data_IF_701865187625
#
_entry.id   IF_701865187625
#
_cell.length_a   1.000
_cell.length_b   1.000
_cell.length_c   1.000
_cell.angle_alpha   90.00
_cell.angle_beta   90.00
_cell.angle_gamma   90.00
#
_symmetry.space_group_name_H-M   'P 1'
#
loop_
_entity.id
_entity.type
_entity.pdbx_description
1 polymer ?
#
# COMPACT_ATOMS: atom_id res chain seq x y z
N UNK A 1 -9.03 -0.50 14.29
CA UNK A 1 -8.93 -1.25 15.68
C UNK A 1 -7.07 -2.35 15.51
N UNK A 2 -6.71 -2.31 14.13
CA UNK A 2 -5.35 -2.84 14.01
C UNK A 2 -4.18 -2.32 14.26
N UNK A 3 -4.29 -0.65 14.28
CA UNK A 3 -3.21 0.14 14.65
C UNK A 3 -2.33 0.09 16.04
N UNK A 4 -3.44 -0.91 17.35
CA UNK A 4 -2.76 -1.07 18.63
C UNK A 4 -2.16 -2.15 18.70
N UNK A 5 -2.57 -3.15 18.33
CA UNK A 5 -1.89 -4.52 17.89
C UNK A 5 -0.43 -4.89 16.84
N UNK A 6 0.97 -4.95 17.81
CA UNK A 6 1.92 -5.35 17.23
C UNK A 6 2.35 -6.81 17.06
N UNK A 7 1.09 -6.86 15.67
CA UNK A 7 0.91 -8.14 15.29
C UNK A 7 2.17 -8.62 13.95
N UNK A 8 3.21 -9.40 14.12
CA UNK A 8 4.22 -9.70 13.11
C UNK A 8 3.28 -10.03 11.91
N UNK A 9 4.08 -9.52 10.78
CA UNK A 9 3.14 -10.02 9.48
C UNK A 9 2.23 -9.43 8.87
N UNK A 10 1.52 -8.04 10.04
CA UNK A 10 0.91 -7.24 9.25
C UNK A 10 0.71 -6.69 7.78
N UNK A 11 1.42 -6.95 7.17
CA UNK A 11 1.74 -6.62 5.36
C UNK A 11 0.76 -7.65 4.90
N UNK A 12 0.90 -8.83 5.67
CA UNK A 12 0.53 -10.03 4.76
C UNK A 12 -0.89 -10.20 5.25
N UNK A 13 -1.43 -9.76 6.25
CA UNK A 13 -2.48 -9.90 7.14
C UNK A 13 -3.64 -8.99 5.96
N UNK A 14 -3.08 -7.59 6.04
CA UNK A 14 -4.04 -6.45 5.52
C UNK A 14 -4.16 -6.37 4.06
N UNK A 15 -2.68 -7.40 3.36
CA UNK A 15 -3.31 -7.26 1.85
C UNK A 15 -3.93 -8.92 1.91
N UNK A 16 -3.75 -9.48 2.72
CA UNK A 16 -4.71 -10.65 2.59
C UNK A 16 -6.12 -10.27 2.94
N UNK A 17 -6.51 -9.92 3.69
CA UNK A 17 -8.18 -9.02 4.25
C UNK A 17 -8.39 -8.28 3.06
N UNK A 18 -7.34 -7.45 2.35
CA UNK A 18 -7.98 -6.52 1.11
C UNK A 18 -8.24 -7.51 0.33
N UNK A 19 -7.84 -8.32 -0.76
CA UNK A 19 -8.48 -9.53 -1.45
C UNK A 19 -9.54 -9.78 -1.00
N UNK A 20 -9.68 -10.56 0.89
CA UNK A 20 -10.79 -11.28 0.56
C UNK A 20 -11.53 -9.97 0.82
N UNK A 21 -12.13 -9.19 0.99
CA UNK A 21 -12.84 -7.87 1.05
C UNK A 21 -13.27 -7.84 -0.67
N UNK A 22 -12.41 -7.56 -1.17
CA UNK A 22 -12.86 -7.41 -2.99
C UNK A 22 -13.61 -8.63 -3.45
N UNK A 23 -12.91 -9.79 -2.91
CA UNK A 23 -13.51 -10.93 -3.24
C UNK A 23 -15.24 -11.39 -2.55
N UNK A 24 -15.68 -10.50 -1.93
CA UNK A 24 -16.31 -10.51 -1.18
C UNK A 24 -17.79 -9.26 -1.99
N UNK A 25 -16.84 -8.23 -2.34
CA UNK A 25 -17.26 -7.02 -2.51
C UNK A 25 -17.39 -7.46 -4.10
N UNK A 26 -17.27 -7.69 -4.95
CA UNK A 26 -17.31 -8.34 -6.59
C UNK A 26 -18.29 -9.19 -7.05
N UNK A 27 -18.93 -10.20 -5.49
CA UNK A 27 -19.80 -11.07 -5.10
C UNK A 27 -20.96 -10.51 -5.62
N UNK A 28 -21.36 -9.48 -4.61
CA UNK A 28 -22.33 -8.44 -4.33
C UNK A 28 -22.62 -7.56 -5.88
N UNK A 29 -21.50 -7.47 -6.40
CA UNK A 29 -21.73 -6.31 -7.65
C UNK A 29 -22.23 -7.00 -8.88
N UNK A 30 -23.16 -6.27 -9.17
CA UNK A 30 -23.86 -6.36 -10.51
C UNK A 30 -23.30 -6.69 -11.58
N UNK A 31 -22.17 -5.94 -11.56
CA UNK A 31 -20.84 -6.24 -12.41
C UNK A 31 -19.27 -6.47 -11.63
N UNK A 32 -18.96 -7.66 -11.73
CA UNK A 32 -18.17 -7.84 -10.91
C UNK A 32 -16.42 -7.15 -11.60
N UNK A 33 -16.28 -6.69 -12.70
CA UNK A 33 -15.41 -5.94 -13.23
C UNK A 33 -15.25 -4.76 -12.36
N UNK A 34 -15.95 -4.17 -11.58
CA UNK A 34 -16.28 -2.90 -11.08
C UNK A 34 -15.95 -3.06 -9.83
N UNK A 35 -15.20 -4.66 -9.45
CA UNK A 35 -14.26 -4.40 -7.72
C UNK A 35 -13.03 -3.54 -7.40
N UNK A 36 -12.50 -3.56 -8.65
CA UNK A 36 -11.69 -2.18 -8.87
C UNK A 36 -11.96 -0.97 -8.27
N UNK A 37 -12.80 -0.39 -8.05
CA UNK A 37 -13.83 0.17 -7.66
C UNK A 37 -13.76 0.25 -6.42
N UNK A 38 -13.90 -0.45 -5.66
CA UNK A 38 -14.02 -1.00 -3.83
C UNK A 38 -12.29 -0.02 -3.11
N UNK A 39 -11.41 -0.92 -3.59
CA UNK A 39 -10.10 -0.29 -2.99
C UNK A 39 -9.64 1.41 -3.67
N UNK A 40 -9.88 1.88 -4.74
CA UNK A 40 -9.60 3.44 -5.42
C UNK A 40 -10.96 4.31 -4.13
N UNK A 41 -11.85 3.45 -3.59
CA UNK A 41 -12.69 4.74 -2.88
C UNK A 41 -11.95 4.39 -1.53
N UNK A 42 -11.64 3.21 -0.96
CA UNK A 42 -11.07 2.90 0.40
C UNK A 42 -9.37 4.01 0.12
N UNK A 43 -8.99 3.50 -0.46
CA UNK A 43 -7.56 4.53 -0.94
C UNK A 43 -7.91 5.93 -0.94
N UNK A 44 -9.00 6.61 -1.55
CA UNK A 44 -9.58 7.96 -1.11
C UNK A 44 -9.91 8.37 -0.02
N UNK A 45 -10.49 7.99 0.70
CA UNK A 45 -10.67 7.90 1.76
C UNK A 45 -9.67 7.45 3.10
N UNK A 46 -8.93 7.18 2.83
CA UNK A 46 -7.50 6.85 2.83
C UNK A 46 -6.74 8.40 3.11
N UNK A 47 -6.96 8.41 1.82
CA UNK A 47 -6.33 9.74 1.68
C UNK A 47 -6.66 10.84 2.35
N UNK A 48 -8.08 11.25 2.70
CA UNK A 48 -8.78 12.12 3.41
C UNK A 48 -8.57 11.64 5.08
N UNK A 49 -7.89 10.66 5.89
CA UNK A 49 -8.14 10.52 6.51
C UNK A 49 -7.19 11.57 7.87
N UNK A 50 -7.68 12.02 8.79
CA UNK A 50 -6.61 12.86 9.83
C UNK A 50 -5.22 12.13 9.82
N UNK A 51 -4.74 11.13 10.16
CA UNK A 51 -4.20 10.02 10.58
C UNK A 51 -3.00 10.47 9.66
N UNK A 52 -1.90 10.50 10.16
CA UNK A 52 -0.69 10.95 9.41
C UNK A 52 -0.10 9.40 8.36
N UNK A 53 1.24 9.67 7.41
CA UNK A 53 1.45 9.56 6.59
C UNK A 53 0.84 8.22 5.73
N UNK A 54 -0.19 9.36 4.76
CA UNK A 54 -1.36 8.54 3.98
C UNK A 54 -0.97 8.20 2.84
N UNK A 55 0.40 8.36 2.04
CA UNK A 55 1.09 8.41 0.92
C UNK A 55 1.22 6.44 0.54
N UNK A 56 1.97 5.98 1.64
CA UNK A 56 2.14 4.88 1.55
C UNK A 56 0.97 3.57 1.41
N UNK A 57 0.16 4.02 2.73
CA UNK A 57 -0.65 3.12 2.76
C UNK A 57 -1.64 3.33 1.53
N UNK A 58 -2.01 4.75 0.97
CA UNK A 58 -2.86 4.99 -0.23
C UNK A 58 -2.55 4.00 -1.57
N UNK A 59 -1.04 3.76 -1.78
CA UNK A 59 -0.25 3.33 -2.74
C UNK A 59 -0.38 1.88 -3.03
N UNK A 60 -0.47 1.17 -1.65
CA UNK A 60 -0.56 -0.09 -1.96
C UNK A 60 -1.92 -0.39 -1.64
N UNK A 61 -3.20 0.00 -1.00
CA UNK A 61 -4.58 -0.15 -1.68
C UNK A 61 -4.82 -0.06 -3.16
N UNK A 62 -4.51 1.29 -3.89
CA UNK A 62 -4.56 1.35 -5.28
C UNK A 62 -4.03 0.42 -5.83
N UNK A 63 -2.74 0.42 -5.85
CA UNK A 63 -1.95 -0.61 -6.81
C UNK A 63 -2.43 -2.52 -6.50
N UNK A 64 -2.58 -2.96 -5.37
CA UNK A 64 -3.52 -3.70 -4.89
C UNK A 64 -4.46 -3.95 -5.77
N UNK A 65 -6.21 -3.12 -5.48
CA UNK A 65 -6.59 -2.71 -6.10
C UNK A 65 -6.61 -3.09 -7.87
N UNK A 66 -5.71 -2.36 -8.26
CA UNK A 66 -5.36 -2.65 -10.21
C UNK A 66 -5.09 -3.76 -10.33
N UNK A 67 -4.19 -4.54 -9.22
CA UNK A 67 -3.68 -6.02 -9.99
C UNK A 67 -5.01 -6.60 -9.75
N UNK A 68 -5.67 -6.91 -8.68
CA UNK A 68 -6.88 -7.89 -8.49
C UNK A 68 -8.05 -7.84 -9.30
N UNK A 69 -8.17 -6.28 -9.73
CA UNK A 69 -9.18 -6.01 -11.16
C UNK A 69 -8.62 -6.43 -12.07
N UNK A 70 -7.54 -6.58 -12.55
CA UNK A 70 -6.64 -6.54 -13.76
C UNK A 70 -6.66 -8.34 -13.81
N UNK A 71 -6.38 -8.65 -12.79
CA UNK A 71 -6.29 -10.48 -12.75
C UNK A 71 -7.60 -10.68 -13.04
N UNK A 72 -8.58 -10.52 -12.21
CA UNK A 72 -9.89 -10.97 -12.30
C UNK A 72 -10.69 -10.33 -14.04
N UNK A 73 -10.70 -9.45 -14.86
CA UNK A 73 -10.65 -8.86 -15.84
C UNK A 73 -9.97 -9.66 -16.92
N UNK A 74 -8.75 -9.98 -17.18
CA UNK A 74 -8.06 -10.72 -17.91
C UNK A 74 -8.26 -12.50 -17.95
N UNK A 75 -8.83 -13.23 -16.29
CA UNK A 75 -8.86 -14.70 -16.59
C UNK A 75 -10.17 -14.56 -16.29
N UNK A 76 -10.79 -13.53 -15.87
CA UNK A 76 -12.49 -13.92 -15.41
C UNK A 76 -12.53 -14.15 -14.06
N UNK A 77 -13.91 -14.15 -13.68
CA UNK A 77 -14.29 -14.01 -12.30
C UNK A 77 -14.71 -15.78 -11.98
N UNK A 78 -13.40 -16.10 -12.11
CA UNK A 78 -13.82 -17.80 -11.70
C UNK A 78 -12.23 -18.14 -11.01
N UNK A 79 -12.25 -19.41 -10.58
CA UNK A 79 -11.23 -19.68 -9.79
C UNK A 79 -9.30 -19.12 -10.39
N UNK A 80 -8.88 -19.72 -11.22
CA UNK A 80 -8.11 -18.87 -11.94
C UNK A 80 -8.00 -17.71 -11.57
N UNK A 81 -8.72 -16.90 -12.11
CA UNK A 81 -8.60 -15.24 -11.97
C UNK A 81 -8.77 -14.78 -10.70
N UNK A 82 -9.31 -15.40 -9.81
CA UNK A 82 -9.34 -14.86 -7.85
C UNK A 82 -7.81 -15.61 -7.52
N UNK A 83 -7.55 -16.98 -7.54
CA UNK A 83 -5.99 -17.01 -7.34
C UNK A 83 -4.98 -16.28 -7.60
N UNK A 84 -4.87 -15.97 -9.19
CA UNK A 84 -4.07 -14.68 -9.51
C UNK A 84 -4.36 -13.70 -8.88
N UNK A 85 -5.41 -12.93 -8.76
CA UNK A 85 -5.72 -11.70 -8.21
C UNK A 85 -5.43 -11.88 -6.37
N UNK A 86 -5.16 -13.10 -5.72
CA UNK A 86 -4.70 -13.42 -4.53
C UNK A 86 -3.40 -13.16 -4.59
N UNK A 87 -2.75 -14.03 -5.48
CA UNK A 87 -1.01 -13.75 -5.67
C UNK A 87 -0.75 -12.25 -6.55
N UNK A 88 -1.26 -11.98 -6.70
CA UNK A 88 -0.52 -10.64 -7.32
C UNK A 88 -0.55 -9.79 -6.40
N UNK A 89 -1.78 -9.52 -5.64
CA UNK A 89 -2.02 -8.57 -4.59
C UNK A 89 -1.19 -8.93 -2.97
N UNK A 90 -0.90 -9.91 -3.06
CA UNK A 90 0.45 -10.49 -2.02
C UNK A 90 1.77 -10.51 -2.53
N UNK A 91 1.71 -10.76 -3.64
CA UNK A 91 3.22 -10.36 -4.51
C UNK A 91 4.09 -9.00 -4.34
N UNK A 92 2.89 -7.73 -4.16
CA UNK A 92 2.77 -6.43 -4.15
C UNK A 92 3.04 -6.12 -3.25
N UNK A 93 2.25 -6.73 -1.90
CA UNK A 93 2.74 -6.35 -0.83
C UNK A 93 3.69 -6.19 -0.17
N UNK A 94 4.44 -7.36 -0.15
CA UNK A 94 5.91 -7.95 -0.54
C UNK A 94 6.87 -7.36 -0.90
N UNK A 95 6.79 -6.72 -2.01
CA UNK A 95 7.73 -6.05 -3.19
C UNK A 95 7.22 -4.40 -2.66
N UNK A 96 6.14 -4.11 -2.48
CA UNK A 96 5.89 -2.35 -2.18
C UNK A 96 7.54 -2.16 -1.56
N UNK A 97 7.64 -2.42 -0.26
CA UNK A 97 8.59 -2.29 0.63
C UNK A 97 9.91 -1.99 0.15
N UNK A 98 10.11 -3.09 -0.44
CA UNK A 98 11.41 -3.19 -1.39
C UNK A 98 11.38 -2.09 -2.50
N UNK A 99 10.68 -1.91 -3.56
CA UNK A 99 10.40 -1.14 -4.59
C UNK A 99 10.95 0.52 -3.71
N UNK A 100 10.01 0.89 -2.47
CA UNK A 100 10.42 2.10 -2.19
C UNK A 100 11.92 2.27 -1.75
N UNK A 101 12.07 0.99 -0.74
CA UNK A 101 13.44 1.29 -0.41
C UNK A 101 14.75 1.25 -1.82
N UNK A 102 14.55 0.97 -2.91
CA UNK A 102 14.97 0.97 -3.58
C UNK A 102 14.93 2.38 -4.57
N UNK A 103 14.09 2.73 -4.58
CA UNK A 103 13.56 3.92 -4.73
C UNK A 103 14.50 5.21 -4.32
N UNK A 104 14.31 5.21 -3.32
CA UNK A 104 15.30 5.93 -2.04
C UNK A 104 16.84 6.31 -2.11
N UNK A 105 17.18 5.13 -2.47
CA UNK A 105 18.66 4.71 -2.04
C UNK A 105 19.00 4.03 -2.74
N UNK A 106 18.45 3.18 -4.10
CA UNK A 106 18.97 2.94 -5.56
C UNK A 106 19.79 1.76 -5.28
N UNK A 107 21.00 1.32 -6.06
CA UNK A 107 21.64 -0.02 -6.55
C UNK A 107 22.54 0.23 -4.97
N UNK A 108 22.26 1.21 -4.51
CA UNK A 108 23.53 1.11 -3.42
C UNK A 108 22.29 -0.23 -1.98
N UNK A 109 21.65 0.11 -2.35
CA UNK A 109 20.85 -0.83 -1.84
C UNK A 109 21.44 -2.74 -1.81
N UNK A 110 21.55 -2.61 -3.06
CA UNK A 110 21.64 -4.09 -3.65
C UNK A 110 23.52 -4.31 -3.43
N UNK A 111 24.27 -3.14 -3.40
CA UNK A 111 25.73 -2.93 -2.99
C UNK A 111 25.71 -3.57 -1.17
N UNK A 112 25.01 -2.74 -0.85
CA UNK A 112 24.66 -3.02 0.84
C UNK A 112 24.81 -4.38 1.40
N UNK A 113 23.12 -5.11 0.61
CA UNK A 113 23.31 -6.84 0.40
C UNK A 113 24.49 -7.75 0.20
N UNK A 114 25.18 -7.33 -0.80
CA UNK A 114 26.34 -8.27 -1.29
C UNK A 114 27.59 -8.18 -0.49
N UNK A 115 27.71 -6.96 0.35
CA UNK A 115 28.28 -6.53 1.09
C UNK A 115 28.43 -7.29 3.06
N UNK A 116 27.14 -7.31 2.94
CA UNK A 116 26.99 -7.77 4.60
C UNK A 116 26.66 -9.24 4.02
N UNK A 117 26.18 -10.00 2.74
CA UNK A 117 26.06 -11.54 2.68
C UNK A 117 27.79 -11.94 2.49
N UNK A 118 28.30 -10.87 1.87
CA UNK A 118 30.31 -11.45 1.42
C UNK A 118 30.57 -11.60 3.32
N UNK A 119 30.06 -10.55 4.27
CA UNK A 119 30.73 -10.91 5.44
C UNK A 119 30.18 -12.40 6.30
N UNK A 120 28.62 -12.16 6.39
CA UNK A 120 28.12 -13.75 6.49
C UNK A 120 28.83 -15.13 5.91
N UNK A 121 28.94 -14.89 4.65
CA UNK A 121 29.53 -16.04 3.69
C UNK A 121 31.05 -16.76 4.17
N UNK A 122 31.81 -15.19 4.62
CA UNK A 122 33.38 -15.62 4.95
C UNK A 122 33.33 -15.49 6.47
N UNK A 123 32.38 -15.29 7.22
CA UNK A 123 32.18 -15.61 9.04
C UNK A 123 31.36 -16.99 9.33
N UNK A 124 30.89 -17.69 8.43
CA UNK A 124 30.19 -18.80 8.69
C UNK A 124 30.54 -19.62 7.56
N UNK A 125 31.30 -19.49 6.65
CA UNK A 125 31.72 -20.79 5.26
C UNK A 125 30.41 -21.15 4.69
N UNK A 126 29.13 -20.55 4.81
CA UNK A 126 28.18 -21.10 3.87
C UNK A 126 27.89 -20.03 2.64
N UNK A 127 27.37 -21.03 1.63
CA UNK A 127 26.72 -20.52 0.38
C UNK A 127 25.45 -19.64 0.45
N UNK A 128 25.69 -18.57 0.49
CA UNK A 128 24.38 -17.32 0.46
C UNK A 128 23.73 -17.34 -0.58
N UNK A 129 22.24 -17.94 -1.10
CA UNK A 129 21.76 -17.56 -2.25
C UNK A 129 21.51 -16.14 -2.81
N UNK A 130 21.67 -15.15 -3.83
CA UNK A 130 21.69 -14.33 -4.62
C UNK A 130 20.68 -13.67 -3.82
N UNK A 131 20.39 -11.98 -3.95
CA UNK A 131 19.43 -11.66 -3.42
C UNK A 131 18.04 -11.74 -4.52
N UNK A 132 17.91 -11.83 -5.91
CA UNK A 132 17.18 -12.08 -6.55
C UNK A 132 16.19 -13.21 -6.37
N UNK A 133 17.16 -14.06 -5.95
CA UNK A 133 16.47 -16.18 -5.29
C UNK A 133 15.59 -15.46 -3.73
N UNK A 134 16.28 -14.97 -3.09
CA UNK A 134 16.13 -14.55 -1.35
C UNK A 134 14.81 -13.87 -2.20
N UNK A 135 14.81 -12.53 -2.81
CA UNK A 135 13.62 -11.69 -3.00
C UNK A 135 11.98 -12.57 -3.60
N UNK A 136 12.70 -13.48 -4.72
CA UNK A 136 11.63 -14.35 -5.27
C UNK A 136 10.98 -14.88 -4.87
N UNK A 137 11.44 -16.16 -4.06
CA UNK A 137 10.92 -16.95 -2.73
C UNK A 137 10.14 -16.23 -1.83
N UNK A 138 11.13 -14.59 -1.06
CA UNK A 138 9.86 -13.93 -0.15
C UNK A 138 8.62 -13.73 -0.94
N UNK A 139 9.01 -13.04 -2.27
CA UNK A 139 7.77 -12.26 -3.30
C UNK A 139 6.66 -13.86 -3.33
N UNK A 140 7.15 -14.51 -3.58
CA UNK A 140 6.26 -16.03 -4.27
C UNK A 140 5.72 -16.48 -3.29
N UNK A 141 6.28 -16.78 -1.71
CA UNK A 141 5.43 -16.90 -0.59
C UNK A 141 4.39 -16.18 -0.11
N UNK A 142 4.85 -14.56 -0.08
CA UNK A 142 3.31 -13.72 0.00
C UNK A 142 2.23 -13.86 -0.27
N UNK A 143 2.95 -14.03 -2.33
CA UNK A 143 1.79 -14.48 -3.51
C UNK A 143 0.72 -15.56 -2.49
N UNK A 144 1.44 -17.07 -2.43
CA UNK A 144 0.98 -18.10 -2.38
C UNK A 144 0.14 -17.88 -1.19
N UNK A 145 0.35 -17.68 -0.49
CA UNK A 145 -0.18 -16.89 1.26
C UNK A 145 -1.77 -16.53 0.96
N UNK A 146 -1.77 -15.05 0.34
CA UNK A 146 -2.41 -14.48 -0.17
C UNK A 146 -3.38 -14.62 -1.14
N UNK A 147 -3.18 -15.68 -2.17
CA UNK A 147 -4.09 -16.57 -2.54
C UNK A 147 -4.52 -17.57 -2.04
N UNK A 148 -4.21 -18.45 -1.42
CA UNK A 148 -4.75 -19.68 -0.35
C UNK A 148 -6.33 -18.87 0.32
N UNK A 149 -5.50 -17.47 0.71
CA UNK A 149 -6.61 -16.98 1.47
C UNK A 149 -7.80 -16.46 0.74
N UNK A 150 -7.47 -15.99 -0.50
CA UNK A 150 -8.29 -14.89 -1.43
C UNK A 150 -9.53 -16.40 -1.80
N UNK A 151 -8.80 -17.37 -2.15
CA UNK A 151 -9.55 -18.61 -2.84
C UNK A 151 -10.36 -19.74 -1.57
N UNK A 152 -10.17 -19.42 -0.33
CA UNK A 152 -10.64 -19.61 0.43
C UNK A 152 -11.70 -19.36 0.87
N UNK A 153 -11.96 -17.77 0.67
CA UNK A 153 -13.15 -16.56 0.77
C UNK A 153 -13.97 -16.79 -0.24
N UNK A 154 -13.40 -16.99 -1.24
CA UNK A 154 -14.28 -17.20 -2.67
C UNK A 154 -14.94 -18.60 -2.40
N UNK A 155 -14.31 -19.72 -2.03
CA UNK A 155 -15.35 -20.69 -1.77
C UNK A 155 -16.18 -21.08 -0.62
N UNK A 156 -16.20 -20.08 -0.13
CA UNK A 156 -17.20 -19.93 1.03
C UNK A 156 -18.36 -19.29 0.69
N UNK A 157 -18.60 -18.32 -0.62
CA UNK A 157 -19.38 -17.38 -0.75
C UNK A 157 -20.29 -16.53 0.23
N UNK A 158 -19.82 -16.45 1.05
CA UNK A 158 -20.15 -15.80 2.50
C UNK A 158 -19.36 -15.08 3.34
N UNK A 159 -19.89 -14.04 3.45
CA UNK A 159 -18.97 -13.51 4.74
C UNK A 159 -19.69 -13.99 5.84
N UNK A 160 -18.47 -14.67 7.21
CA UNK A 160 -18.96 -14.68 7.85
C UNK A 160 -19.23 -13.45 9.24
N UNK A 161 -20.16 -14.12 9.79
CA UNK A 161 -21.09 -13.08 10.45
C UNK A 161 -20.36 -11.97 11.61
N UNK A 162 -19.08 -12.89 12.06
CA UNK A 162 -18.18 -12.25 12.84
C UNK A 162 -17.36 -10.72 12.12
N UNK A 163 -16.90 -10.90 11.22
CA UNK A 163 -16.23 -10.07 10.04
C UNK A 163 -17.30 -9.04 9.91
N UNK A 164 -18.66 -9.94 9.41
CA UNK A 164 -19.31 -8.34 9.08
C UNK A 164 -19.81 -7.55 10.32
N UNK A 165 -19.97 -7.60 11.48
CA UNK A 165 -19.96 -7.34 12.62
C UNK A 165 -19.08 -6.23 12.79
N UNK A 166 -17.27 -7.09 12.75
CA UNK A 166 -16.59 -5.86 12.66
C UNK A 166 -16.14 -5.00 11.75
N UNK A 167 -17.09 -5.00 10.46
CA UNK A 167 -16.79 -3.91 9.83
C UNK A 167 -17.86 -2.74 9.80
N UNK A 168 -19.24 -3.24 10.16
CA UNK A 168 -19.43 -2.43 10.17
C UNK A 168 -19.75 -1.73 11.86
N UNK A 169 -19.32 -1.98 12.91
CA UNK A 169 -18.26 -1.34 13.77
C UNK A 169 -17.47 -0.55 13.47
N UNK A 170 -16.71 -0.89 12.45
CA UNK A 170 -15.67 -0.03 12.25
C UNK A 170 -16.01 1.04 11.69
N UNK A 171 -17.12 1.25 10.72
CA UNK A 171 -17.43 1.79 9.82
C UNK A 171 -18.19 3.30 10.67
N UNK A 172 -18.37 3.30 11.78
CA UNK A 172 -19.17 4.40 12.55
C UNK A 172 -18.53 5.88 13.14
N UNK A 173 -16.61 5.24 12.66
CA UNK A 173 -16.45 6.22 14.00
C UNK A 173 -15.01 7.28 13.03
N UNK A 174 -15.61 7.56 11.46
CA UNK A 174 -15.08 8.50 10.87
C UNK A 174 -15.37 10.17 11.01
N UNK A 175 -14.71 11.04 12.11
CA UNK A 175 -14.92 12.38 11.60
C UNK A 175 -13.94 12.89 10.91
N UNK A 176 -14.49 14.01 9.71
CA UNK A 176 -13.53 14.46 9.00
C UNK A 176 -13.97 15.61 9.27
N UNK A 177 -12.62 16.15 9.28
CA UNK A 177 -12.11 17.89 9.02
C UNK A 177 -11.11 17.76 8.46
N UNK A 178 -10.63 18.76 7.70
CA UNK A 178 -9.74 19.76 6.36
C UNK A 178 -9.74 19.77 5.10
N UNK A 179 -10.13 21.21 4.82
CA UNK A 179 -9.54 21.17 3.26
C UNK A 179 -8.06 21.10 2.83
N UNK A 180 -7.69 20.34 1.89
CA UNK A 180 -6.54 20.11 1.49
C UNK A 180 -5.69 21.20 1.23
N UNK A 181 -4.63 21.48 2.14
CA UNK A 181 -3.81 22.68 2.25
C UNK A 181 -3.17 22.93 0.63
N UNK A 182 -3.19 24.31 0.69
CA UNK A 182 -2.37 24.51 -0.44
C UNK A 182 -1.12 24.25 -0.85
N UNK A 183 -0.32 24.10 -2.31
CA UNK A 183 0.62 23.48 -2.40
C UNK A 183 1.69 23.78 -2.04
N UNK A 184 2.25 25.28 -1.60
CA UNK A 184 3.31 25.76 -0.54
C UNK A 184 3.48 24.68 0.77
N UNK A 185 1.77 24.55 1.20
CA UNK A 185 1.83 24.32 2.46
C UNK A 185 2.15 23.17 2.67
N UNK A 186 1.43 22.11 1.42
CA UNK A 186 1.80 20.93 1.40
C UNK A 186 3.14 20.58 1.30
N UNK A 187 3.97 21.04 0.71
CA UNK A 187 5.87 21.33 0.12
C UNK A 187 6.15 21.02 1.51
N UNK A 188 5.81 22.38 2.54
CA UNK A 188 6.33 22.45 3.53
C UNK A 188 6.30 21.52 4.60
N UNK A 189 4.70 20.99 4.71
CA UNK A 189 4.91 19.89 5.17
C UNK A 189 5.44 18.85 4.96
N UNK A 190 5.75 18.40 4.13
CA UNK A 190 6.10 17.43 3.17
C UNK A 190 7.99 17.19 3.90
N UNK A 191 8.53 18.58 3.53
CA UNK A 191 9.22 18.76 4.05
C UNK A 191 9.90 18.53 5.76
N UNK A 192 8.35 18.72 6.63
CA UNK A 192 8.48 18.64 8.31
C UNK A 192 8.32 16.54 8.12
N UNK A 193 7.94 16.09 7.18
CA UNK A 193 7.98 14.82 7.30
C UNK A 193 9.12 14.08 7.06
N UNK A 194 10.21 14.80 6.60
CA UNK A 194 11.61 14.60 6.25
C UNK A 194 12.49 14.26 7.34
N UNK A 195 12.18 15.13 8.49
CA UNK A 195 12.96 15.27 9.90
C UNK A 195 12.20 14.33 10.90
N UNK A 196 11.46 13.07 10.77
CA UNK A 196 11.09 11.78 11.27
C UNK A 196 12.17 10.92 11.40
N UNK A 197 12.51 10.20 12.35
CA UNK A 197 13.35 9.52 12.60
C UNK A 197 13.48 7.93 12.16
N UNK A 198 12.20 7.77 12.26
CA UNK A 198 11.66 7.06 11.26
C UNK A 198 12.16 6.71 9.57
N UNK A 199 12.20 7.69 9.02
CA UNK A 199 12.26 8.02 7.65
C UNK A 199 13.98 7.91 7.25
N UNK A 200 14.78 8.27 8.50
CA UNK A 200 16.48 8.07 8.34
C UNK A 200 17.27 6.64 8.49
N UNK A 201 16.53 5.81 9.49
CA UNK A 201 16.77 4.53 10.13
C UNK A 201 17.28 3.80 8.95
N UNK A 202 16.07 3.79 7.68
CA UNK A 202 16.98 2.46 6.54
C UNK A 202 18.03 3.06 6.00
N UNK A 203 18.08 4.55 5.36
CA UNK A 203 18.93 5.65 5.13
C UNK A 203 19.93 5.41 5.42
N UNK A 204 20.41 5.58 7.13
CA UNK A 204 21.48 5.73 8.02
C UNK A 204 22.13 4.00 7.98
N UNK A 205 20.91 2.98 7.91
CA UNK A 205 21.36 1.98 8.00
C UNK A 205 22.47 1.19 6.93
N UNK A 206 21.84 1.92 5.38
CA UNK A 206 22.69 1.38 4.19
C UNK A 206 23.82 2.32 3.76
N UNK A 207 23.34 3.77 4.64
CA UNK A 207 24.81 4.27 5.00
C UNK A 207 25.64 3.96 5.12
N UNK A 208 25.51 3.23 7.13
CA UNK A 208 26.80 2.35 8.02
C UNK A 208 27.46 1.96 7.23
N UNK A 209 26.50 0.39 6.32
CA UNK A 209 27.06 -0.74 5.63
C UNK A 209 27.73 -0.29 4.53
N UNK A 210 27.76 0.84 3.39
CA UNK A 210 28.30 0.99 2.81
C UNK A 210 29.67 1.97 2.97
N UNK A 211 29.74 2.77 4.28
CA UNK A 211 30.90 3.26 4.70
C UNK A 211 31.35 1.96 5.05
N UNK A 212 31.24 0.91 6.00
CA UNK A 212 31.79 -0.15 6.80
C UNK A 212 32.28 -1.01 5.94
N UNK A 213 31.84 -1.02 4.19
CA UNK A 213 32.16 -1.88 3.37
C UNK A 213 33.94 -0.96 2.48
N UNK A 214 33.83 -0.18 3.01
CA UNK A 214 35.07 1.01 2.54
C UNK A 214 34.39 1.59 1.51
N UNK A 215 33.26 1.97 1.37
CA UNK A 215 32.86 3.24 0.17
C UNK A 215 33.25 4.56 1.11
N UNK A 216 33.37 5.42 -0.31
CA UNK A 216 34.01 6.84 0.22
C UNK A 216 32.77 7.59 0.77
N UNK A 217 33.37 8.20 1.58
CA UNK A 217 32.33 9.17 1.97
C UNK A 217 30.69 10.27 1.41
N UNK A 218 31.35 10.14 -0.49
CA UNK A 218 30.95 11.12 -1.07
C UNK A 218 29.29 10.35 -1.62
N UNK A 219 29.61 8.89 -1.39
CA UNK A 219 28.29 8.13 -1.55
C UNK A 219 27.50 7.93 -0.78
N UNK A 220 27.84 8.09 0.32
CA UNK A 220 26.45 8.00 1.90
C UNK A 220 26.03 9.21 1.75
N UNK A 221 27.19 10.91 1.30
CA UNK A 221 26.16 12.20 0.86
C UNK A 221 25.21 11.75 0.37
N UNK A 222 25.43 11.13 -1.21
CA UNK A 222 24.57 11.07 -2.42
C UNK A 222 23.31 10.28 -2.32
N UNK A 223 23.04 8.70 -1.08
CA UNK A 223 22.39 8.03 -1.24
C UNK A 223 21.23 9.52 0.06
N UNK A 224 21.94 10.01 1.14
CA UNK A 224 21.31 10.97 1.38
C UNK A 224 20.68 11.93 0.74
N UNK A 225 21.18 12.48 0.22
CA UNK A 225 20.87 13.49 -1.07
C UNK A 225 19.41 13.16 -1.84
N UNK A 226 19.70 11.87 -2.28
CA UNK A 226 18.64 10.97 -3.19
C UNK A 226 17.11 10.66 -2.83
N UNK A 227 17.39 10.44 -0.81
CA UNK A 227 16.55 10.37 -0.06
C UNK A 227 15.88 11.95 0.28
N UNK A 228 16.25 12.67 0.54
CA UNK A 228 16.17 14.13 0.75
C UNK A 228 14.74 14.16 -0.49
N UNK A 229 15.69 14.43 -1.68
CA UNK A 229 15.05 14.70 -2.77
C UNK A 229 13.59 13.92 -3.58
N UNK A 230 14.22 12.49 -3.27
CA UNK A 230 12.34 11.83 -3.49
C UNK A 230 11.26 12.22 -2.26
N UNK A 231 12.13 11.72 -1.11
CA UNK A 231 11.29 12.01 -0.40
C UNK A 231 10.51 12.80 0.06
N UNK A 232 11.20 14.38 -0.54
CA UNK A 232 10.07 15.33 -0.58
C UNK A 232 9.07 15.41 -1.59
N UNK A 233 9.35 14.91 -2.72
CA UNK A 233 8.77 15.06 -3.71
C UNK A 233 7.34 14.20 -3.76
N UNK A 234 7.76 13.04 -3.31
CA UNK A 234 7.00 12.03 -2.56
C UNK A 234 6.26 12.43 -1.57
N UNK A 235 6.18 12.86 -0.64
CA UNK A 235 5.35 13.54 0.91
C UNK A 235 4.77 14.76 0.07
N UNK A 236 5.15 15.66 -0.80
CA UNK A 236 4.77 16.74 -1.37
C UNK A 236 3.57 16.40 -2.17
N UNK A 237 3.68 15.58 -2.97
CA UNK A 237 2.50 15.23 -4.13
C UNK A 237 1.22 14.23 -3.30
N UNK A 238 2.28 13.47 -1.87
CA UNK A 238 0.64 13.03 -1.43
C UNK A 238 -0.07 14.04 -0.61
N UNK A 239 0.28 15.19 -0.07
CA UNK A 239 -0.06 15.88 0.40
C UNK A 239 -0.74 17.24 -0.07
N UNK A 240 -0.34 17.29 -1.79
CA UNK A 240 -1.72 17.65 -2.96
C UNK A 240 -1.93 17.02 -3.37
N UNK A 241 -3.16 15.92 -2.64
CA UNK A 241 -3.66 14.98 -3.56
C UNK A 241 -5.14 15.91 -2.84
N UNK A 242 -6.01 16.35 -3.67
CA UNK A 242 -7.12 17.25 -4.01
C UNK A 242 -8.38 16.15 -4.16
N UNK A 243 -8.77 14.92 -3.24
CA UNK A 243 -10.38 14.59 -3.73
C UNK A 243 -11.70 14.95 -4.32
N UNK A 244 -11.60 16.51 -4.41
CA UNK A 244 -12.82 17.38 -4.73
C UNK A 244 -12.77 17.24 -6.12
N UNK A 245 -11.35 17.39 -6.97
CA UNK A 245 -10.71 17.69 -7.93
C UNK A 245 -11.12 16.51 -8.65
N UNK A 246 -10.64 14.77 -7.77
CA UNK A 246 -10.25 14.06 -8.41
C UNK A 246 -12.31 13.43 -8.81
N UNK A 247 -12.79 13.68 -7.56
CA UNK A 247 -14.59 13.23 -8.04
C UNK A 247 -14.77 14.59 -9.15
N UNK A 248 -14.24 15.62 -9.57
CA UNK A 248 -15.12 16.15 -10.49
C UNK A 248 -14.74 15.94 -11.73
N UNK A 249 -13.32 15.28 -11.88
CA UNK A 249 -12.91 14.67 -12.79
C UNK A 249 -13.53 13.25 -13.28
N UNK A 250 -13.27 12.66 -12.38
CA UNK A 250 -14.52 11.46 -12.77
C UNK A 250 -15.73 12.07 -13.28
N UNK A 251 -16.88 12.78 -12.61
CA UNK A 251 -17.91 13.09 -13.13
C UNK A 251 -17.43 13.97 -14.69
N UNK A 252 -16.78 14.08 -15.04
CA UNK A 252 -16.52 14.76 -16.55
C UNK A 252 -16.17 13.92 -17.25
N UNK A 253 -15.24 12.47 -16.93
CA UNK A 253 -15.30 11.11 -17.72
C UNK A 253 -16.51 10.50 -17.70
N UNK A 254 -17.33 10.80 -17.46
CA UNK A 254 -18.61 10.52 -17.30
C UNK A 254 -18.45 8.80 -16.06
N UNK A 255 -17.91 8.90 -15.34
CA UNK A 255 -17.37 7.84 -14.58
C UNK A 255 -18.46 8.12 -12.95
N UNK A 256 -19.57 8.12 -13.14
CA UNK A 256 -20.61 8.63 -12.42
C UNK A 256 -20.27 7.71 -10.98
N UNK A 257 -20.85 6.31 -11.30
CA UNK A 257 -20.81 5.23 -9.96
C UNK A 257 -19.54 5.77 -9.41
N UNK A 258 -18.66 5.53 -9.70
CA UNK A 258 -17.33 5.81 -8.59
C UNK A 258 -17.46 7.10 -7.98
N UNK A 259 -18.07 8.11 -8.84
CA UNK A 259 -18.00 9.93 -8.33
C UNK A 259 -19.42 10.06 -7.45
N UNK A 260 -20.66 9.30 -7.48
CA UNK A 260 -21.18 9.35 -6.61
C UNK A 260 -20.93 8.38 -5.40
N UNK A 261 -20.24 7.22 -5.58
CA UNK A 261 -19.67 6.67 -4.05
C UNK A 261 -18.72 7.28 -3.28
N UNK A 262 -17.82 7.86 -4.29
CA UNK A 262 -17.16 8.87 -3.53
C UNK A 262 -18.15 10.15 -2.91
N UNK A 263 -18.84 10.83 -3.46
CA UNK A 263 -19.46 12.24 -3.00
C UNK A 263 -20.57 11.56 -1.41
N UNK A 264 -20.98 10.23 -2.00
CA UNK A 264 -21.37 10.01 -0.65
C UNK A 264 -20.71 9.39 0.50
N UNK A 265 -19.48 9.08 0.24
CA UNK A 265 -18.44 8.39 1.57
C UNK A 265 -17.96 9.81 1.61
N UNK A 266 -17.86 11.34 1.16
CA UNK A 266 -17.85 12.76 1.91
C UNK A 266 -18.80 13.09 2.53
N UNK A 267 -19.98 12.86 2.28
CA UNK A 267 -20.96 13.25 3.25
C UNK A 267 -21.01 12.98 4.83
N UNK A 268 -21.20 14.07 5.80
CA UNK A 268 -21.19 13.99 6.68
C UNK A 268 -22.75 12.64 7.85
N UNK A 269 -21.87 12.01 8.87
CA UNK A 269 -23.01 11.04 9.00
C UNK A 269 -24.25 11.60 9.41
N UNK A 270 -24.29 12.76 9.79
CA UNK A 270 -25.98 13.48 10.23
C UNK A 270 -26.83 13.77 9.12
N UNK A 271 -26.05 13.90 7.93
CA UNK A 271 -27.05 14.04 6.55
C UNK A 271 -27.74 12.94 5.58
N UNK A 272 -26.65 11.43 6.23
CA UNK A 272 -26.69 10.02 5.67
C UNK A 272 -28.52 9.72 6.11
N UNK A 273 -29.17 10.37 7.56
CA UNK A 273 -30.22 9.93 7.78
C UNK A 273 -31.04 11.25 7.67
N UNK A 274 -31.92 10.78 6.07
CA UNK A 274 -32.81 11.62 6.06
C UNK A 274 -33.72 12.04 7.39
N UNK A 275 -34.51 13.28 7.23
CA UNK A 275 -35.83 13.61 8.35
C UNK A 275 -36.58 12.31 7.89
N UNK A 276 -36.65 12.12 9.11
CA UNK A 276 -37.90 11.09 9.36
C UNK A 276 -39.48 11.60 9.28
#
# INVERSE_FOLDING_TARGET
ALHGARVPLRGLALSSTQAVVMTYAGEGLGNRTRVVWVPFIAAGLKALSPAGNRLRPMLAITVQGLLFGGATRVLGWNGAGILAAGFLVGAWAAAQGLVLQYLLIGSDLLRAYDAGVGWIAERWAVSIPGIATVLGVWIALWGCTAAAVTWLAWRRRSLPARVQAMLERGAAGIRWRESPPAWRRAAALGLRDLTRPVFWAPVGLVAAIVLAAGSPWERAFWIGARAIALGWVIFSLARAFNPRAFIAWLRGRGHWGPAVAFSRALRPHAERRGPR
#
